data_IF_755008679747
#
_entry.id   IF_755008679747
#
_cell.length_a   1.000
_cell.length_b   1.000
_cell.length_c   1.000
_cell.angle_alpha   90.00
_cell.angle_beta   90.00
_cell.angle_gamma   90.00
#
_symmetry.space_group_name_H-M   'P 1'
#
loop_
_entity.id
_entity.type
_entity.pdbx_description
1 polymer ?
#
# COMPACT_ATOMS: atom_id res chain seq x y z
N UNK A 1 4.02 -54.88 3.32
CA UNK A 1 5.33 -53.93 2.36
C UNK A 1 4.91 -53.03 1.45
N UNK A 2 3.30 -53.11 0.82
CA UNK A 2 2.37 -52.25 0.44
C UNK A 2 2.47 -50.89 0.97
N UNK A 3 1.89 -50.95 2.42
CA UNK A 3 2.34 -49.51 3.40
C UNK A 3 3.26 -48.33 3.15
N UNK A 4 4.65 -49.41 3.00
CA UNK A 4 5.96 -48.39 3.19
C UNK A 4 6.07 -47.35 1.64
N UNK A 5 5.78 -47.92 0.44
CA UNK A 5 5.30 -47.43 -0.78
C UNK A 5 4.32 -46.61 -0.42
N UNK A 6 3.01 -46.85 0.37
CA UNK A 6 2.26 -45.75 -0.09
C UNK A 6 2.50 -44.44 1.03
N UNK A 7 3.78 -44.32 1.76
CA UNK A 7 4.05 -43.23 2.81
C UNK A 7 5.13 -42.37 1.85
N UNK A 8 5.85 -42.76 0.99
CA UNK A 8 6.99 -42.55 0.02
C UNK A 8 6.19 -41.43 -0.52
N UNK A 9 5.42 -42.35 -1.53
CA UNK A 9 4.80 -41.34 -2.80
C UNK A 9 4.01 -40.10 -2.09
N UNK A 10 3.23 -39.56 -0.92
CA UNK A 10 2.60 -39.04 -0.30
C UNK A 10 3.69 -37.46 -0.42
N UNK A 11 4.39 -38.29 0.44
CA UNK A 11 5.82 -37.31 0.13
C UNK A 11 6.48 -36.63 -0.64
N UNK A 12 6.69 -37.62 -1.99
CA UNK A 12 7.22 -37.03 -3.22
C UNK A 12 5.94 -36.09 -3.90
N UNK A 13 4.67 -35.79 -3.43
CA UNK A 13 3.48 -35.39 -4.43
C UNK A 13 3.80 -34.21 -3.48
N UNK A 14 3.92 -34.22 -2.19
CA UNK A 14 4.35 -32.29 -1.75
C UNK A 14 5.42 -31.68 -2.29
N UNK A 15 6.25 -32.46 -2.58
CA UNK A 15 7.37 -31.46 -3.17
C UNK A 15 6.77 -30.99 -5.16
N UNK A 16 6.31 -32.24 -5.52
CA UNK A 16 5.81 -31.78 -6.72
C UNK A 16 5.00 -30.10 -6.83
N UNK A 17 4.47 -29.72 -5.81
CA UNK A 17 3.86 -28.43 -5.81
C UNK A 17 4.72 -27.29 -5.02
N UNK A 18 5.61 -27.03 -5.99
CA UNK A 18 6.33 -26.00 -5.48
C UNK A 18 6.48 -24.60 -6.49
N UNK A 19 5.93 -25.11 -7.92
CA UNK A 19 5.86 -23.77 -8.24
C UNK A 19 4.47 -23.37 -9.24
N UNK A 20 3.73 -22.79 -8.09
CA UNK A 20 2.15 -22.03 -9.22
C UNK A 20 3.17 -20.57 -9.51
N UNK A 21 3.93 -20.99 -11.40
CA UNK A 21 4.08 -19.43 -11.33
C UNK A 21 3.03 -18.86 -12.01
N UNK A 22 2.26 -18.09 -11.19
CA UNK A 22 1.34 -17.17 -11.87
C UNK A 22 2.31 -16.40 -13.67
N UNK A 23 2.20 -17.01 -14.52
CA UNK A 23 2.75 -16.49 -15.56
C UNK A 23 1.18 -15.54 -15.87
N UNK A 24 1.63 -14.54 -15.85
CA UNK A 24 1.06 -13.30 -16.73
C UNK A 24 1.48 -13.05 -18.59
N UNK A 25 0.90 -13.39 -19.12
CA UNK A 25 1.11 -13.69 -20.65
C UNK A 25 2.46 -12.72 -20.73
N UNK A 26 3.23 -13.06 -21.57
CA UNK A 26 4.98 -12.37 -21.75
C UNK A 26 4.11 -11.54 -22.58
N UNK A 27 3.74 -11.30 -23.43
CA UNK A 27 2.85 -10.77 -24.24
C UNK A 27 2.21 -8.92 -24.14
N UNK A 28 1.80 -9.54 -22.62
CA UNK A 28 0.85 -8.25 -21.94
C UNK A 28 1.89 -7.45 -22.05
N UNK A 29 1.63 -5.82 -22.27
CA UNK A 29 2.66 -5.05 -21.63
C UNK A 29 2.57 -5.08 -20.09
N UNK A 30 3.66 -5.09 -19.49
CA UNK A 30 3.59 -4.56 -18.26
C UNK A 30 2.39 -3.83 -17.14
N UNK A 31 1.46 -4.00 -16.29
CA UNK A 31 0.56 -3.16 -15.80
C UNK A 31 1.15 -1.86 -15.79
N UNK A 32 0.53 -0.63 -16.23
CA UNK A 32 0.75 0.50 -16.43
C UNK A 32 0.45 0.92 -14.65
N UNK A 33 1.62 1.29 -13.53
CA UNK A 33 1.45 1.77 -12.35
C UNK A 33 0.94 3.46 -12.35
N UNK A 34 0.27 3.54 -11.50
CA UNK A 34 -0.65 5.00 -11.33
C UNK A 34 -0.02 5.22 -9.61
N UNK A 35 1.14 6.40 -9.86
CA UNK A 35 1.20 6.53 -8.31
C UNK A 35 0.40 7.42 -7.93
N UNK A 36 -0.44 7.51 -6.37
CA UNK A 36 -0.42 8.17 -5.64
C UNK A 36 -0.17 9.40 -5.06
N UNK A 37 0.72 10.19 -5.65
CA UNK A 37 1.58 11.27 -4.63
C UNK A 37 0.78 12.27 -4.06
N UNK A 38 -0.48 12.41 -4.57
CA UNK A 38 -0.62 14.07 -3.79
C UNK A 38 -2.20 13.01 -2.55
N UNK A 39 -2.86 11.85 -2.94
CA UNK A 39 -3.87 11.66 -1.95
C UNK A 39 -4.15 10.10 -2.30
N UNK A 40 -4.54 9.45 -0.99
CA UNK A 40 -5.19 7.57 -1.85
C UNK A 40 -6.00 7.66 -0.12
N UNK A 41 -7.35 7.36 -0.31
CA UNK A 41 -8.62 7.17 0.40
C UNK A 41 -8.90 5.43 -0.26
N UNK A 42 -9.00 4.89 0.94
CA UNK A 42 -10.11 3.27 0.83
C UNK A 42 -11.45 3.61 0.70
N UNK A 43 -12.21 2.32 -0.21
CA UNK A 43 -13.29 2.97 -0.41
C UNK A 43 -13.85 1.46 -0.51
N UNK A 44 -13.79 0.54 0.35
CA UNK A 44 -13.68 -0.61 0.62
C UNK A 44 -13.13 -1.05 -0.59
N UNK A 45 -13.45 -2.36 -1.00
CA UNK A 45 -12.40 -2.90 -2.41
C UNK A 45 -12.15 -2.10 -3.53
N UNK A 46 -12.62 -0.77 -3.35
CA UNK A 46 -11.56 0.46 -4.16
C UNK A 46 -11.29 1.37 -3.48
N UNK A 47 -10.32 2.05 -4.38
CA UNK A 47 -9.55 3.38 -4.10
C UNK A 47 -9.31 4.39 -4.39
N UNK A 48 -9.64 5.56 -3.99
CA UNK A 48 -8.97 6.64 -4.68
C UNK A 48 -7.92 6.61 -4.88
N UNK A 49 -7.03 7.11 -5.76
CA UNK A 49 -5.81 7.36 -6.07
C UNK A 49 -5.69 8.64 -6.75
N UNK A 50 -5.25 9.50 -6.03
CA UNK A 50 -4.88 10.83 -6.81
C UNK A 50 -3.41 11.22 -7.30
N UNK A 51 -2.79 11.51 -8.28
CA UNK A 51 -1.68 11.77 -8.75
C UNK A 51 -1.54 12.96 -9.94
N UNK A 52 -0.65 13.85 -9.57
CA UNK A 52 -0.58 14.28 -11.37
C UNK A 52 -1.84 15.17 -11.60
N UNK A 53 -2.47 15.54 -10.44
CA UNK A 53 -3.88 16.87 -10.35
C UNK A 53 -5.30 15.30 -11.30
N UNK A 54 -5.05 14.38 -11.75
CA UNK A 54 -5.61 12.91 -11.96
C UNK A 54 -6.29 12.21 -10.87
N UNK A 55 -7.24 11.91 -10.67
CA UNK A 55 -8.34 11.52 -9.73
C UNK A 55 -8.74 10.03 -10.52
N UNK A 56 -8.34 8.88 -9.95
CA UNK A 56 -8.46 7.55 -10.68
C UNK A 56 -8.83 6.74 -9.49
N UNK A 57 -10.30 6.11 -9.89
CA UNK A 57 -11.00 4.81 -9.54
C UNK A 57 -9.97 3.51 -9.38
N UNK A 58 -9.53 2.81 -8.78
CA UNK A 58 -8.82 1.89 -8.56
C UNK A 58 -9.26 0.43 -7.26
N UNK A 59 -8.67 -0.67 -8.13
CA UNK A 59 -9.33 -1.73 -7.65
C UNK A 59 -8.01 -1.96 -6.11
N UNK A 60 -8.62 -1.76 -4.72
CA UNK A 60 -7.93 -1.42 -3.54
C UNK A 60 -6.36 -2.73 -3.47
N UNK A 61 -6.69 -3.99 -4.10
CA UNK A 61 -6.07 -4.92 -3.88
C UNK A 61 -4.41 -4.87 -5.19
N UNK A 62 -5.14 -3.79 -5.57
CA UNK A 62 -3.93 -3.70 -6.61
C UNK A 62 -2.80 -2.45 -6.48
N UNK A 63 -2.62 -1.89 -5.14
CA UNK A 63 -2.46 -0.63 -4.64
C UNK A 63 -1.71 -0.92 -3.64
N UNK A 64 -0.07 -0.85 -3.89
CA UNK A 64 0.89 -1.26 -3.34
C UNK A 64 2.14 -0.68 -3.10
N UNK A 65 3.07 -0.52 -1.92
CA UNK A 65 4.56 -0.05 -1.95
C UNK A 65 4.97 -0.93 -1.17
N UNK A 66 6.40 -1.31 -1.80
CA UNK A 66 7.49 -2.51 -1.49
C UNK A 66 6.56 -3.69 -0.81
N UNK A 67 5.82 -4.30 -0.86
CA UNK A 67 4.59 -5.57 -0.50
C UNK A 67 3.85 -5.09 0.43
N UNK A 68 3.62 -4.09 1.07
CA UNK A 68 2.33 -3.41 1.95
C UNK A 68 1.33 -2.39 1.28
N UNK A 69 0.23 -2.61 1.76
CA UNK A 69 -0.94 -1.35 1.67
C UNK A 69 -0.78 -0.17 2.45
N UNK A 70 -0.31 0.42 2.87
CA UNK A 70 0.54 1.45 3.72
C UNK A 70 1.66 2.00 3.38
N UNK A 71 2.08 3.14 3.18
CA UNK A 71 3.33 3.95 3.37
C UNK A 71 3.62 4.37 5.29
N UNK A 72 4.89 3.63 5.21
CA UNK A 72 5.77 4.00 6.56
C UNK A 72 5.71 5.93 6.45
N UNK A 73 4.99 5.82 7.33
CA UNK A 73 5.64 7.45 8.25
C UNK A 73 6.04 7.70 9.48
N UNK A 74 7.21 8.59 9.48
CA UNK A 74 7.50 8.93 10.85
C UNK A 74 7.33 10.47 11.20
N UNK A 75 7.43 10.82 12.44
CA UNK A 75 7.24 12.30 13.35
C UNK A 75 5.60 12.54 12.96
N UNK A 76 4.97 11.28 13.23
CA UNK A 76 3.01 11.72 12.86
C UNK A 76 2.94 11.75 14.92
N UNK A 77 2.15 13.33 14.43
CA UNK A 77 1.29 13.26 15.70
C UNK A 77 -0.02 12.87 15.73
N UNK A 78 -0.78 12.06 16.67
CA UNK A 78 -2.26 12.50 16.89
C UNK A 78 -2.88 14.03 16.50
N UNK A 79 -3.76 13.98 15.62
CA UNK A 79 -4.25 15.11 14.72
C UNK A 79 -4.90 15.83 15.57
N UNK A 80 -5.91 15.06 16.63
CA UNK A 80 -7.00 15.71 17.84
C UNK A 80 -6.38 15.83 19.43
N UNK A 81 -5.11 15.44 19.69
CA UNK A 81 -4.53 15.18 21.06
C UNK A 81 -3.58 16.64 21.17
N UNK A 82 -3.78 16.55 22.37
CA UNK A 82 -2.56 17.99 22.99
C UNK A 82 -1.48 17.44 23.25
N UNK A 83 -1.47 15.83 23.17
CA UNK A 83 -0.04 14.90 23.48
C UNK A 83 0.44 15.37 21.97
N UNK A 84 1.87 15.87 21.94
CA UNK A 84 2.81 16.09 21.09
C UNK A 84 3.63 14.57 20.83
N UNK A 85 3.54 14.24 21.14
CA UNK A 85 4.54 12.36 21.21
C UNK A 85 4.39 12.32 19.74
N UNK A 86 6.02 12.37 19.57
CA UNK A 86 5.68 11.68 17.94
C UNK A 86 6.18 10.49 17.65
N UNK A 87 5.49 9.76 16.47
CA UNK A 87 5.18 8.22 16.44
C UNK A 87 5.22 7.65 15.18
N UNK A 88 6.14 6.76 14.86
CA UNK A 88 5.77 5.99 13.39
C UNK A 88 4.21 5.64 13.32
N UNK A 89 4.08 5.57 11.69
CA UNK A 89 2.42 5.07 11.71
C UNK A 89 2.61 4.76 9.90
N UNK A 90 1.46 3.68 10.02
CA UNK A 90 1.79 2.75 8.83
C UNK A 90 0.49 3.25 8.25
N UNK A 91 0.79 4.35 7.27
CA UNK A 91 -0.38 5.10 6.50
C UNK A 91 -1.48 4.48 5.78
N UNK A 92 -2.35 3.95 5.65
CA UNK A 92 -3.50 3.16 4.95
C UNK A 92 -3.87 4.05 3.93
N UNK A 93 -4.08 5.29 4.02
CA UNK A 93 -4.80 6.24 3.64
C UNK A 93 -4.15 7.59 3.96
N UNK A 94 -3.61 8.68 2.95
CA UNK A 94 -3.00 9.85 3.43
C UNK A 94 -3.12 10.92 1.83
N UNK A 95 -3.15 11.86 2.67
CA UNK A 95 -3.19 13.13 1.78
C UNK A 95 -2.33 14.26 2.20
N UNK A 96 -1.83 15.09 1.14
CA UNK A 96 -0.16 15.85 1.15
C UNK A 96 -0.87 17.23 1.41
N UNK A 97 -0.99 17.90 2.73
CA UNK A 97 -1.77 19.31 2.53
C UNK A 97 -0.46 20.65 2.49
N UNK A 98 -0.25 21.07 1.06
CA UNK A 98 0.36 21.98 1.24
C UNK A 98 -0.71 23.74 1.64
N UNK A 99 -0.89 23.83 2.64
CA UNK A 99 -1.59 24.73 3.26
C UNK A 99 -0.42 25.77 3.68
N UNK A 100 0.15 27.12 3.34
CA UNK A 100 0.50 28.45 3.50
C UNK A 100 1.85 28.12 4.50
N UNK A 101 2.90 27.56 3.26
CA UNK A 101 4.03 27.42 3.21
C UNK A 101 4.81 27.54 4.65
N UNK A 102 4.59 27.47 6.01
CA UNK A 102 4.83 27.66 6.90
C UNK A 102 4.72 25.89 7.79
N UNK A 103 3.99 24.73 7.39
CA UNK A 103 3.83 23.96 7.91
C UNK A 103 2.86 22.79 7.26
N UNK A 104 4.06 22.31 6.12
CA UNK A 104 3.83 21.55 4.91
C UNK A 104 3.27 19.86 5.45
N UNK A 105 1.98 19.04 5.77
CA UNK A 105 2.08 18.08 6.58
C UNK A 105 1.67 16.89 5.63
N UNK A 106 1.74 15.86 5.99
CA UNK A 106 0.83 14.59 5.51
C UNK A 106 -0.65 14.49 6.58
N UNK A 107 -1.52 14.61 6.04
CA UNK A 107 -2.57 14.06 7.06
C UNK A 107 -2.46 11.79 6.32
N UNK A 108 -2.47 11.77 7.62
CA UNK A 108 -1.91 9.84 7.74
C UNK A 108 -3.19 9.11 8.31
N UNK A 109 -4.19 8.43 7.76
CA UNK A 109 -5.11 7.21 8.62
C UNK A 109 -4.41 5.90 8.52
N UNK A 110 -3.97 5.47 9.72
CA UNK A 110 -3.50 4.21 9.47
C UNK A 110 -4.64 3.30 9.63
N UNK A 111 -4.08 1.96 9.56
CA UNK A 111 -5.54 0.35 9.29
C UNK A 111 -6.49 0.59 10.64
N UNK A 112 -5.85 0.94 11.82
CA UNK A 112 -6.77 1.33 12.96
C UNK A 112 -7.90 2.40 13.09
N UNK A 113 -7.74 2.91 11.73
CA UNK A 113 -9.00 4.20 11.17
C UNK A 113 -8.41 5.38 12.21
N UNK A 114 -7.28 5.36 12.82
CA UNK A 114 -6.91 6.70 13.83
C UNK A 114 -6.14 7.86 12.59
N UNK A 115 -6.86 9.35 12.63
CA UNK A 115 -5.92 10.19 11.99
C UNK A 115 -4.40 10.77 12.41
N UNK A 116 -3.58 10.67 12.29
CA UNK A 116 -2.25 11.29 12.62
C UNK A 116 -1.72 13.11 11.60
N UNK A 117 -1.24 13.38 11.74
CA UNK A 117 -0.40 14.83 11.15
C UNK A 117 0.89 14.30 11.06
N UNK A 118 1.85 13.87 9.80
CA UNK A 118 3.17 13.45 9.68
C UNK A 118 3.83 15.08 9.06
N UNK A 119 5.09 14.93 9.65
CA UNK A 119 5.89 15.83 9.51
C UNK A 119 6.34 16.11 7.65
N UNK A 120 6.46 16.97 6.67
CA UNK A 120 7.14 16.69 5.39
C UNK A 120 8.75 16.73 5.30
N UNK A 121 9.11 15.79 5.29
CA UNK A 121 10.73 15.59 5.98
C UNK A 121 11.28 14.38 4.68
N UNK A 122 12.59 14.25 5.00
CA UNK A 122 12.68 13.40 3.97
C UNK A 122 13.20 11.75 4.12
N UNK A 123 11.98 11.37 5.50
CA UNK A 123 11.64 10.29 6.05
C UNK A 123 10.62 10.20 5.37
N UNK A 124 9.54 10.71 4.94
CA UNK A 124 7.82 10.85 4.78
C UNK A 124 7.69 11.19 2.88
N UNK A 125 8.50 12.04 2.42
CA UNK A 125 8.50 12.35 1.18
C UNK A 125 9.01 11.24 0.17
N UNK A 126 8.35 11.13 -1.02
CA UNK A 126 8.69 10.17 -2.06
C UNK A 126 8.30 8.73 -1.49
N UNK A 127 7.54 8.40 -0.27
CA UNK A 127 6.47 7.24 -0.62
C UNK A 127 5.50 7.48 -0.81
N UNK A 128 5.18 6.24 -1.91
CA UNK A 128 3.85 6.59 -2.10
C UNK A 128 2.88 4.94 -2.84
N UNK A 129 1.91 5.30 -2.83
CA UNK A 129 1.56 3.59 -3.08
C UNK A 129 0.99 3.86 -4.72
N UNK A 130 1.53 2.36 -5.38
CA UNK A 130 1.52 2.42 -6.84
C UNK A 130 0.42 1.54 -7.17
N UNK A 131 -0.72 1.76 -7.62
CA UNK A 131 -1.98 1.25 -7.93
C UNK A 131 -1.90 0.53 -9.99
N UNK A 132 -2.02 -0.64 -9.56
CA UNK A 132 -1.82 -1.33 -11.24
C UNK A 132 -3.17 -1.29 -11.91
N UNK A 133 -4.33 -1.39 -11.07
CA UNK A 133 -5.71 -1.29 -11.78
C UNK A 133 -6.60 -0.33 -11.34
N UNK A 134 -6.86 0.83 -12.47
CA UNK A 134 -7.43 1.67 -12.28
C UNK A 134 -8.18 2.27 -13.50
N UNK A 135 -8.97 2.90 -13.29
CA UNK A 135 -9.83 3.57 -14.24
C UNK A 135 -10.58 4.67 -13.89
N UNK A 136 -10.19 5.99 -14.77
CA UNK A 136 -11.08 7.18 -15.25
C UNK A 136 -12.14 7.15 -13.97
#
# INVERSE_FOLDING_TARGET
>A
MLHVFLKLSILLFSFLIHDVSGATSTNDPPPVIHSCNTKFRILGDRAECTGADVVRNCAYKSCWLAGHQYIPMTECKLEKSTDKRLSHQECAQYEFIDSDLRDVHFKCKNPGLVDYLCADNANNIGKVLGCSDCYP
#
